data_IF_231387035120
#
_entry.id   IF_231387035120
#
_cell.length_a   1.000
_cell.length_b   1.000
_cell.length_c   1.000
_cell.angle_alpha   90.00
_cell.angle_beta   90.00
_cell.angle_gamma   90.00
#
_symmetry.space_group_name_H-M   'P 1'
#
loop_
_entity.id
_entity.type
_entity.pdbx_description
1 polymer ?
#
# COMPACT_ATOMS: atom_id res chain seq x y z
N UNK A 1 15.27 18.83 -11.57
CA UNK A 1 13.73 18.24 -12.34
C UNK A 1 13.93 17.18 -12.06
N UNK A 2 13.10 16.37 -11.50
CA UNK A 2 12.73 14.99 -11.32
C UNK A 2 11.66 14.16 -12.53
N UNK A 3 12.54 13.94 -13.54
CA UNK A 3 11.38 13.53 -14.59
C UNK A 3 10.10 12.67 -13.64
N UNK A 4 8.59 12.77 -13.90
CA UNK A 4 7.49 12.32 -12.76
C UNK A 4 7.19 10.65 -13.75
N UNK A 5 8.44 9.40 -13.13
CA UNK A 5 8.10 8.55 -13.21
C UNK A 5 7.10 7.20 -12.80
N UNK A 6 6.12 8.42 -12.33
CA UNK A 6 4.62 7.71 -12.22
C UNK A 6 4.23 7.41 -13.15
N UNK A 7 4.03 5.85 -13.12
CA UNK A 7 2.87 5.04 -14.11
C UNK A 7 1.21 4.93 -13.76
N UNK A 8 0.96 5.90 -12.53
CA UNK A 8 -0.17 6.11 -11.76
C UNK A 8 -0.28 6.90 -11.71
N UNK A 9 -1.92 7.93 -11.18
CA UNK A 9 -1.91 8.95 -10.16
C UNK A 9 -2.08 8.24 -8.64
N UNK A 10 -1.92 8.17 -7.81
CA UNK A 10 -2.16 8.31 -6.10
C UNK A 10 -2.99 9.11 -5.32
N UNK A 11 -3.90 8.34 -4.75
CA UNK A 11 -5.16 9.35 -3.99
C UNK A 11 -4.52 8.79 -2.23
N UNK A 12 -4.04 10.15 -1.71
CA UNK A 12 -3.80 10.14 0.12
C UNK A 12 -5.04 9.35 0.41
N UNK A 13 -4.58 8.28 1.08
CA UNK A 13 -5.82 7.83 2.19
C UNK A 13 -5.63 7.37 3.30
N UNK A 14 -6.26 6.95 4.29
CA UNK A 14 -5.88 6.25 5.50
C UNK A 14 -6.89 5.01 6.01
N UNK A 15 -6.19 4.24 5.21
CA UNK A 15 -7.18 2.44 5.27
C UNK A 15 -6.43 1.83 6.22
N UNK A 16 -6.56 1.40 7.10
CA UNK A 16 -6.26 -0.23 7.98
C UNK A 16 -5.87 -1.29 6.99
N UNK A 17 -4.90 -1.47 7.54
CA UNK A 17 -4.34 -2.90 6.06
C UNK A 17 -3.65 -3.97 7.59
N UNK A 18 -3.83 -5.17 6.74
CA UNK A 18 -3.45 -6.30 7.63
C UNK A 18 -2.58 -6.60 6.43
N UNK A 19 -1.31 -7.03 6.72
CA UNK A 19 -0.10 -7.92 5.89
C UNK A 19 0.19 -9.21 6.21
N UNK A 20 -0.57 -10.35 5.43
CA UNK A 20 -0.58 -11.76 5.95
C UNK A 20 1.26 -12.13 5.49
N UNK A 21 1.95 -12.09 6.67
CA UNK A 21 3.37 -12.53 6.12
C UNK A 21 3.85 -13.88 6.71
N UNK A 22 4.54 -14.65 6.93
CA UNK A 22 5.33 -15.82 6.81
C UNK A 22 5.57 -15.86 8.59
N UNK A 23 6.08 -15.25 9.14
CA UNK A 23 6.24 -14.47 10.77
C UNK A 23 4.78 -14.28 11.53
N UNK A 24 3.97 -13.60 10.75
CA UNK A 24 2.52 -13.56 11.34
C UNK A 24 1.97 -12.27 10.95
N UNK A 25 0.90 -11.74 11.22
CA UNK A 25 -0.26 -10.24 10.46
C UNK A 25 0.67 -9.04 11.14
N UNK A 26 0.83 -8.38 10.30
CA UNK A 26 1.36 -7.34 10.33
C UNK A 26 0.55 -6.05 10.00
N UNK A 27 0.29 -5.53 11.03
CA UNK A 27 -0.68 -4.32 10.62
C UNK A 27 -0.13 -2.95 10.33
N UNK A 28 -1.26 -1.87 9.79
CA UNK A 28 -0.65 -0.60 9.23
C UNK A 28 -1.67 0.36 8.34
N UNK A 29 -1.08 1.27 8.24
CA UNK A 29 -2.27 2.27 7.69
C UNK A 29 -1.49 2.20 6.01
N UNK A 30 -2.67 2.15 5.24
CA UNK A 30 -2.48 2.82 3.76
C UNK A 30 -2.49 4.43 3.63
N UNK A 31 -1.55 4.70 3.29
CA UNK A 31 -1.21 6.50 3.47
C UNK A 31 -1.43 6.86 1.85
N UNK A 32 -1.38 6.39 0.78
CA UNK A 32 -1.31 6.24 -0.74
C UNK A 32 -1.90 5.33 -0.96
N UNK A 33 -2.29 5.23 -2.33
CA UNK A 33 -2.75 3.87 -3.45
C UNK A 33 -3.11 4.58 -4.47
N UNK A 34 -2.83 3.33 -5.37
CA UNK A 34 -2.49 3.56 -7.13
C UNK A 34 -3.21 1.82 -7.44
N UNK A 35 -3.39 1.81 -8.54
CA UNK A 35 -3.03 0.95 -9.68
C UNK A 35 -2.24 -0.32 -9.07
N UNK A 36 -1.10 0.19 -9.24
CA UNK A 36 0.52 -0.22 -9.05
C UNK A 36 0.60 -0.73 -7.25
N UNK A 37 0.14 -0.13 -6.84
CA UNK A 37 0.87 -0.39 -5.26
C UNK A 37 0.39 0.62 -4.47
N UNK A 38 0.63 0.57 -3.32
CA UNK A 38 0.56 1.73 -1.95
C UNK A 38 1.47 1.97 -1.63
N UNK A 39 1.69 3.12 -0.60
CA UNK A 39 2.52 2.92 0.56
C UNK A 39 1.87 2.41 2.22
N UNK A 40 2.44 1.99 2.60
CA UNK A 40 2.08 1.49 4.06
C UNK A 40 2.99 1.86 4.87
N UNK A 41 2.22 2.76 6.16
CA UNK A 41 2.79 3.29 7.48
C UNK A 41 2.72 1.82 8.34
N UNK A 42 3.87 1.29 8.66
CA UNK A 42 3.63 0.35 9.73
C UNK A 42 5.00 0.33 10.63
N UNK A 43 5.06 -0.34 11.27
CA UNK A 43 6.19 -0.50 12.51
C UNK A 43 7.13 -1.58 12.39
N UNK A 44 6.77 -2.36 11.61
CA UNK A 44 7.81 -4.22 11.34
C UNK A 44 7.28 -4.17 9.70
N UNK A 45 8.86 -4.83 9.16
CA UNK A 45 9.12 -5.19 8.19
C UNK A 45 8.80 -6.25 7.68
N UNK A 46 7.84 -6.41 6.19
CA UNK A 46 7.89 -7.56 6.09
C UNK A 46 9.39 -8.68 5.29
N UNK A 47 9.54 -9.66 5.33
CA UNK A 47 11.12 -10.17 4.68
C UNK A 47 10.88 -9.56 3.25
N UNK A 48 12.02 -8.80 3.19
CA UNK A 48 12.73 -8.60 1.81
C UNK A 48 12.92 -9.46 0.91
N UNK A 49 11.60 -9.97 -0.19
CA UNK A 49 11.75 -10.33 -0.93
C UNK A 49 10.37 -11.35 -1.15
N UNK A 50 9.48 -11.73 -0.04
CA UNK A 50 8.40 -12.94 -0.29
C UNK A 50 7.02 -11.94 -0.77
N UNK A 51 6.31 -12.07 -1.79
CA UNK A 51 4.59 -11.97 -2.42
C UNK A 51 4.13 -12.57 -1.06
N UNK A 52 3.44 -11.31 0.02
CA UNK A 52 2.66 -11.62 1.10
C UNK A 52 1.04 -11.00 0.30
N UNK A 53 0.17 -11.22 1.39
CA UNK A 53 -1.40 -11.30 1.13
C UNK A 53 -1.34 -9.64 2.01
N UNK A 54 -1.91 -9.04 1.20
CA UNK A 54 -2.57 -7.64 2.45
C UNK A 54 -4.04 -7.82 2.01
N UNK A 55 -4.46 -7.21 3.13
CA UNK A 55 -6.09 -7.10 2.99
C UNK A 55 -6.54 -5.68 3.88
N UNK A 56 -6.80 -4.64 2.90
CA UNK A 56 -7.20 -3.25 2.91
C UNK A 56 -8.41 -2.94 3.12
N UNK A 57 -9.15 -2.57 4.16
CA UNK A 57 -10.08 -2.42 4.95
C UNK A 57 -10.47 -1.28 4.13
N UNK A 58 -11.31 -0.61 3.42
CA UNK A 58 -12.20 0.39 2.94
C UNK A 58 -13.05 1.29 4.39
N UNK A 59 -12.40 2.78 4.88
CA UNK A 59 -13.91 3.24 5.64
C UNK A 59 -15.09 3.18 5.57
N UNK A 60 -16.05 3.46 5.95
CA UNK A 60 -17.34 3.53 5.44
C UNK A 60 -17.92 2.95 4.49
N UNK A 61 -16.84 2.09 3.83
CA UNK A 61 -17.33 0.71 3.16
C UNK A 61 -17.26 -0.69 3.92
N UNK A 62 -18.32 -1.61 2.91
CA UNK A 62 -17.98 -3.45 3.82
C UNK A 62 -17.09 -3.71 2.71
N UNK A 63 -16.53 -3.26 1.65
CA UNK A 63 -15.86 -3.80 0.63
C UNK A 63 -13.99 -4.26 1.52
N UNK A 64 -13.74 -5.20 1.17
CA UNK A 64 -12.24 -5.23 1.67
C UNK A 64 -11.44 -5.72 0.08
N UNK A 65 -10.28 -4.80 -0.27
CA UNK A 65 -9.24 -4.71 -1.00
C UNK A 65 -8.31 -5.83 -0.79
N UNK A 66 -8.37 -6.94 -1.48
CA UNK A 66 -7.22 -8.26 -1.49
C UNK A 66 -6.36 -8.09 -2.79
N UNK A 67 -4.98 -7.87 -2.32
CA UNK A 67 -3.94 -7.63 -3.08
C UNK A 67 -2.75 -8.68 -2.29
N UNK A 68 -1.84 -9.40 -3.92
CA UNK A 68 -0.66 -9.61 -3.43
C UNK A 68 -0.06 -9.36 -3.90
N UNK A 69 1.14 -8.64 -2.73
CA UNK A 69 2.10 -7.48 -2.98
C UNK A 69 3.54 -7.98 -2.69
N UNK A 70 4.79 -7.11 -3.07
CA UNK A 70 5.77 -6.94 -2.55
C UNK A 70 6.28 -6.05 -2.38
N UNK A 71 7.19 -5.91 -0.62
CA UNK A 71 8.19 -4.35 -0.77
C UNK A 71 9.06 -3.87 -1.96
N UNK A 72 8.64 -3.04 -2.38
CA UNK A 72 9.24 -2.22 -3.52
C UNK A 72 10.58 -1.06 -3.05
N UNK A 73 9.87 -0.42 -2.04
CA UNK A 73 11.02 0.29 -0.98
C UNK A 73 10.55 0.28 0.73
N UNK A 74 11.49 0.77 1.71
CA UNK A 74 11.22 0.58 2.52
C UNK A 74 12.04 1.64 3.39
N UNK A 75 10.93 2.47 4.66
CA UNK A 75 12.15 3.28 4.54
C UNK A 75 11.48 3.15 7.07
N UNK A 76 11.73 2.51 6.82
CA UNK A 76 11.06 1.97 8.56
C UNK A 76 12.53 2.53 9.33
N UNK A 77 13.64 2.15 8.90
CA UNK A 77 15.13 2.23 9.38
C UNK A 77 15.36 4.16 9.65
N UNK A 78 14.86 4.58 8.71
CA UNK A 78 15.18 5.73 8.59
C UNK A 78 15.31 6.82 9.82
N UNK A 79 16.33 7.61 9.86
CA UNK A 79 16.42 8.19 11.19
C UNK A 79 15.19 9.05 11.64
N UNK A 80 14.64 9.39 12.60
CA UNK A 80 13.92 10.27 13.24
C UNK A 80 14.05 11.77 12.43
N UNK A 81 13.20 12.37 12.13
CA UNK A 81 13.20 13.70 10.96
C UNK A 81 13.11 13.97 9.70
N UNK A 82 13.42 12.17 9.43
CA UNK A 82 13.56 11.89 7.84
C UNK A 82 12.30 13.18 7.35
N UNK A 83 12.32 13.62 6.14
CA UNK A 83 10.97 14.30 5.59
C UNK A 83 10.06 13.13 5.02
N UNK A 84 10.36 11.87 4.77
CA UNK A 84 9.37 10.76 4.16
C UNK A 84 8.54 9.76 5.57
N UNK A 85 7.30 9.81 5.41
CA UNK A 85 6.82 8.83 6.72
C UNK A 85 7.64 7.70 6.87
N UNK A 86 7.73 6.87 7.89
CA UNK A 86 8.18 5.54 8.15
C UNK A 86 7.19 4.79 7.61
N UNK A 87 8.00 3.56 6.82
CA UNK A 87 6.78 2.46 6.28
C UNK A 87 7.13 1.83 4.88
N UNK A 88 6.83 0.80 4.74
CA UNK A 88 6.97 0.46 3.13
C UNK A 88 6.21 0.78 1.89
N UNK A 89 6.70 1.21 0.69
CA UNK A 89 6.11 1.32 -0.16
C UNK A 89 6.13 -0.26 -1.22
N UNK A 90 4.82 -0.47 -1.27
CA UNK A 90 4.41 -2.13 -1.85
C UNK A 90 4.37 -2.08 -3.63
N UNK A 91 4.85 -3.12 -3.61
CA UNK A 91 3.86 -2.88 -5.18
C UNK A 91 2.65 -4.60 -5.62
N UNK A 92 2.18 -4.11 -6.10
CA UNK A 92 0.73 -5.21 -6.15
C UNK A 92 1.26 -6.12 -7.36
N UNK A 93 1.26 -7.12 -7.22
CA UNK A 93 1.57 -8.62 -7.90
C UNK A 93 0.26 -9.31 -8.38
N UNK A 94 -0.59 -9.47 -7.92
CA UNK A 94 -1.97 -9.82 -8.10
C UNK A 94 -2.94 -9.27 -7.01
N UNK A 95 -4.17 -8.94 -8.19
CA UNK A 95 -5.54 -8.18 -7.35
C UNK A 95 -6.53 -8.33 -8.45
N UNK A 96 -7.67 -8.30 -7.72
CA UNK A 96 -9.11 -9.09 -8.86
C UNK A 96 -9.27 -8.48 -9.29
N UNK A 97 -10.06 -7.81 -10.75
CA UNK A 97 -10.26 -7.04 -11.48
C UNK A 97 -11.38 -6.43 -10.92
N UNK A 98 -12.27 -6.56 -10.30
CA UNK A 98 -13.28 -5.82 -9.13
C UNK A 98 -12.50 -5.33 -8.21
N UNK A 99 -11.31 -5.47 -7.46
CA UNK A 99 -10.68 -4.46 -6.18
C UNK A 99 -10.19 -3.81 -6.96
N UNK A 100 -9.44 -4.33 -8.70
CA UNK A 100 -8.49 -2.73 -9.13
C UNK A 100 -9.84 -1.97 -9.62
N UNK A 101 -10.94 -2.32 -9.77
CA UNK A 101 -11.76 -1.16 -10.51
C UNK A 101 -12.27 -0.61 -9.40
N UNK A 102 -12.39 -1.28 -8.02
CA UNK A 102 -12.73 -0.39 -6.68
C UNK A 102 -11.59 0.60 -6.99
N UNK A 103 -10.37 0.12 -6.78
CA UNK A 103 -9.24 1.51 -7.01
C UNK A 103 -9.31 2.60 -8.07
N UNK A 104 -9.47 2.32 -8.79
CA UNK A 104 -9.48 3.02 -10.44
C UNK A 104 -10.45 3.98 -10.08
N UNK A 105 -12.27 3.49 -9.24
CA UNK A 105 -12.88 4.62 -9.28
C UNK A 105 -12.65 6.07 -7.75
N UNK A 106 -12.14 4.90 -7.02
CA UNK A 106 -11.63 5.82 -6.12
C UNK A 106 -10.61 6.74 -5.96
N UNK A 107 -9.79 6.45 -7.18
CA UNK A 107 -8.34 6.83 -7.57
C UNK A 107 -9.14 8.31 -8.94
N UNK A 108 -9.83 7.94 -9.38
CA UNK A 108 -10.72 8.70 -10.09
C UNK A 108 -11.47 10.13 -9.39
N UNK A 109 -12.04 9.20 -8.08
CA UNK A 109 -13.23 10.49 -7.77
C UNK A 109 -12.66 11.76 -6.53
N UNK A 110 -11.30 11.14 -6.46
CA UNK A 110 -10.38 12.20 -5.34
C UNK A 110 -9.25 13.31 -6.91
N UNK A 111 -9.42 13.17 -8.11
CA UNK A 111 -8.86 14.23 -9.11
C UNK A 111 -9.69 15.26 -9.35
#
# INVERSE_FOLDING_TARGET
MGEEKRQFPRVEVTWPVTMLTAQGPIEGEVNNISLGGAFVHCKEQPESNETFRMIIKVPHSRQFLRASARVARSNIYNPEGADEPRGIGVRFVEISDDDRQYIREVVAEQQ
#
